data_IF_798956380294
#
_entry.id   IF_798956380294
#
_cell.length_a   1.000
_cell.length_b   1.000
_cell.length_c   1.000
_cell.angle_alpha   90.00
_cell.angle_beta   90.00
_cell.angle_gamma   90.00
#
_symmetry.space_group_name_H-M   'P 1'
#
loop_
_entity.id
_entity.type
_entity.pdbx_description
1 polymer ?
#
# COMPACT_ATOMS: atom_id res chain seq x y z
N UNK A 1 -2.79 -6.91 -2.89
CA UNK A 1 -2.61 -5.99 -3.28
C UNK A 1 -3.74 -5.06 -3.22
N UNK A 2 -4.06 -3.57 -2.84
CA UNK A 2 -4.90 -2.54 -3.77
C UNK A 2 -4.28 -1.69 -4.45
N UNK A 3 -4.74 -1.12 -5.50
CA UNK A 3 -3.83 -0.49 -6.52
C UNK A 3 -5.04 0.85 -7.21
N UNK A 4 -4.61 2.17 -7.34
CA UNK A 4 -5.55 2.95 -8.16
C UNK A 4 -4.85 3.93 -8.23
N UNK A 5 -5.22 5.00 -9.42
CA UNK A 5 -4.54 5.81 -9.32
C UNK A 5 -4.62 6.91 -8.92
N UNK A 6 -5.44 7.50 -8.26
CA UNK A 6 -5.76 8.51 -7.24
C UNK A 6 -5.45 7.96 -5.68
N UNK A 7 -5.15 8.88 -4.54
CA UNK A 7 -4.83 8.59 -3.41
C UNK A 7 -6.14 8.64 -2.59
N UNK A 8 -6.97 9.20 -3.04
CA UNK A 8 -8.14 9.16 -2.60
C UNK A 8 -8.75 8.05 -1.94
N UNK A 9 -9.37 7.40 -3.68
CA UNK A 9 -9.22 6.21 -4.03
C UNK A 9 -8.66 5.04 -3.19
N UNK A 10 -7.46 5.16 -3.00
CA UNK A 10 -7.02 3.88 -2.30
C UNK A 10 -7.25 4.04 -1.29
N UNK A 11 -6.90 5.27 -0.52
CA UNK A 11 -7.74 5.73 0.96
C UNK A 11 -8.82 4.55 1.13
N UNK A 12 -9.94 5.21 0.45
CA UNK A 12 -11.38 4.50 0.48
C UNK A 12 -11.38 3.09 0.22
N UNK A 13 -10.68 2.71 -0.63
CA UNK A 13 -10.45 1.16 -1.00
C UNK A 13 -9.66 0.04 0.06
N UNK A 14 -8.84 0.67 0.97
CA UNK A 14 -7.89 0.14 2.05
C UNK A 14 -8.67 0.22 3.41
N UNK A 15 -9.81 1.43 3.32
CA UNK A 15 -10.68 1.56 4.17
C UNK A 15 -11.67 0.50 4.29
N UNK A 16 -12.38 0.28 3.16
CA UNK A 16 -12.97 -0.77 2.94
C UNK A 16 -12.66 -2.07 3.48
N UNK A 17 -11.40 -2.42 2.77
CA UNK A 17 -10.76 -3.43 2.84
C UNK A 17 -10.25 -4.15 4.45
N UNK A 18 -10.09 -2.87 5.23
CA UNK A 18 -9.89 -2.78 6.50
C UNK A 18 -11.39 -3.36 7.75
N UNK A 19 -12.64 -2.67 6.76
CA UNK A 19 -14.13 -2.65 7.73
C UNK A 19 -14.45 -4.13 7.09
N UNK A 20 -14.12 -4.92 5.96
CA UNK A 20 -14.25 -5.93 5.81
C UNK A 20 -13.15 -6.96 6.44
N UNK A 21 -12.39 -7.16 6.71
CA UNK A 21 -11.02 -7.75 7.56
C UNK A 21 -11.66 -7.90 8.87
N UNK A 22 -12.35 -6.71 9.71
CA UNK A 22 -13.01 -6.60 10.84
C UNK A 22 -14.34 -7.59 10.99
N UNK A 23 -15.01 -7.69 9.94
CA UNK A 23 -16.45 -7.98 9.69
C UNK A 23 -16.10 -9.76 10.12
N UNK A 24 -15.00 -10.29 9.62
CA UNK A 24 -14.16 -11.54 9.53
C UNK A 24 -13.43 -11.86 10.68
N UNK A 25 -13.43 -11.26 11.67
CA UNK A 25 -12.77 -11.09 12.68
C UNK A 25 -11.12 -11.10 12.36
N UNK A 26 -10.78 -10.29 11.56
CA UNK A 26 -9.05 -10.49 11.21
C UNK A 26 -8.75 -9.13 11.19
N UNK A 27 -7.36 -8.22 11.42
CA UNK A 27 -6.92 -7.12 11.52
C UNK A 27 -5.80 -7.07 10.66
N UNK A 28 -5.66 -5.38 9.73
CA UNK A 28 -5.15 -5.42 9.36
C UNK A 28 -3.45 -4.94 9.81
N UNK A 29 -2.80 -4.94 9.52
CA UNK A 29 -1.13 -5.05 10.58
C UNK A 29 -0.54 -3.62 10.11
N UNK A 30 -1.00 -2.24 10.31
CA UNK A 30 -0.76 -1.14 10.19
C UNK A 30 0.51 -0.85 10.03
N UNK A 31 1.51 -1.31 10.75
CA UNK A 31 2.99 -1.77 11.04
C UNK A 31 3.41 -1.92 9.98
N UNK A 32 2.91 -2.70 9.41
CA UNK A 32 3.43 -3.85 8.03
C UNK A 32 3.43 -3.30 6.48
N UNK A 33 1.83 -2.47 7.05
CA UNK A 33 1.33 -2.19 5.54
C UNK A 33 2.34 -0.46 5.53
N UNK A 34 2.52 -0.86 4.26
CA UNK A 34 3.15 -0.19 3.18
C UNK A 34 2.24 1.22 2.57
N UNK A 35 2.25 1.93 1.82
CA UNK A 35 2.04 2.20 0.05
C UNK A 35 3.39 2.78 -0.95
N UNK A 36 3.29 2.43 -1.98
CA UNK A 36 3.65 3.07 -3.13
C UNK A 36 3.25 3.88 -4.13
N UNK A 37 3.82 4.89 -4.40
CA UNK A 37 3.32 5.48 -5.64
C UNK A 37 4.72 6.02 -6.46
N UNK A 38 4.00 6.03 -8.14
CA UNK A 38 4.76 6.50 -8.76
C UNK A 38 5.42 7.67 -9.33
N UNK A 39 4.58 8.69 -8.12
CA UNK A 39 4.67 10.07 -8.13
C UNK A 39 5.45 10.83 -7.27
N UNK A 40 6.56 11.35 -7.39
CA UNK A 40 7.40 11.82 -6.44
C UNK A 40 6.88 12.59 -5.96
N UNK A 41 6.54 13.72 -6.06
CA UNK A 41 5.85 15.08 -5.95
C UNK A 41 4.48 14.75 -4.59
N UNK A 42 4.01 13.59 -4.62
CA UNK A 42 3.23 13.26 -3.72
C UNK A 42 3.33 13.58 -2.32
N UNK A 43 3.73 14.95 -1.58
CA UNK A 43 3.60 14.99 -0.14
C UNK A 43 2.71 14.11 0.21
N UNK A 44 1.60 13.98 0.12
CA UNK A 44 0.30 13.63 0.80
C UNK A 44 0.41 12.20 1.62
N UNK A 45 0.72 12.03 2.69
CA UNK A 45 0.32 10.08 3.15
C UNK A 45 -0.85 9.62 3.11
N UNK A 46 -1.19 8.58 2.86
CA UNK A 46 -2.17 7.60 3.13
C UNK A 46 -2.56 7.45 4.47
N UNK A 47 -3.61 7.00 4.93
CA UNK A 47 -4.25 7.11 6.43
C UNK A 47 -5.37 5.86 6.11
N UNK A 48 -5.08 5.33 7.35
CA UNK A 48 -6.10 3.85 7.68
C UNK A 48 -6.67 3.96 9.32
N UNK A 49 -7.67 4.26 9.22
CA UNK A 49 -8.33 3.87 10.77
C UNK A 49 -7.52 5.45 11.76
N UNK A 50 -6.94 5.99 10.75
CA UNK A 50 -6.39 7.53 10.80
C UNK A 50 -5.10 7.72 11.63
N UNK A 51 -4.36 6.27 10.80
CA UNK A 51 -2.67 5.83 11.33
C UNK A 51 -2.01 6.30 10.04
N UNK A 52 -0.97 7.14 9.48
CA UNK A 52 -0.17 7.32 8.67
C UNK A 52 0.41 6.10 8.03
N UNK A 53 0.71 5.17 7.40
CA UNK A 53 1.08 4.49 6.41
C UNK A 53 2.88 5.06 5.61
N UNK A 54 3.77 4.10 6.21
CA UNK A 54 4.60 4.28 5.76
C UNK A 54 4.80 4.23 3.84
N UNK A 55 5.57 5.06 3.49
CA UNK A 55 6.27 5.62 2.30
C UNK A 55 7.21 4.42 1.78
N UNK A 56 7.20 3.66 1.03
CA UNK A 56 8.14 2.49 -0.03
C UNK A 56 8.23 3.22 -1.39
N UNK A 57 9.41 3.41 -1.63
CA UNK A 57 10.11 3.08 -3.05
C UNK A 57 10.01 1.97 -3.76
N UNK A 58 10.89 0.92 -2.70
CA UNK A 58 10.72 -0.39 -3.06
C UNK A 58 9.53 -1.24 -2.38
N UNK A 59 8.67 -2.42 -3.47
CA UNK A 59 7.55 -2.96 -2.96
C UNK A 59 8.23 -4.73 -3.12
N UNK A 60 8.30 -5.03 -1.94
CA UNK A 60 8.63 -6.99 -1.83
C UNK A 60 7.81 -8.11 -2.29
N UNK A 61 6.94 -8.88 -2.89
CA UNK A 61 6.00 -9.53 -3.02
C UNK A 61 6.46 -10.99 -3.06
N UNK A 62 6.81 -11.97 -2.56
CA UNK A 62 6.74 -13.53 -2.91
C UNK A 62 7.92 -13.81 -3.57
N UNK A 63 8.89 -12.83 -3.26
CA UNK A 63 10.36 -13.05 -3.68
C UNK A 63 10.92 -12.09 -4.80
N UNK A 64 10.11 -11.50 -5.62
CA UNK A 64 9.99 -10.29 -6.71
C UNK A 64 10.00 -9.23 -5.67
N UNK A 65 10.63 -7.96 -6.80
CA UNK A 65 10.77 -6.67 -5.81
C UNK A 65 10.61 -5.67 -6.72
N UNK A 66 9.84 -4.47 -6.83
CA UNK A 66 9.22 -3.41 -7.84
C UNK A 66 9.88 -2.55 -7.47
N UNK A 67 10.68 -1.13 -8.13
CA UNK A 67 10.32 -0.37 -7.70
C UNK A 67 9.42 0.98 -8.38
N UNK A 68 9.46 2.11 -7.66
CA UNK A 68 8.41 3.29 -7.44
C UNK A 68 8.15 3.59 -8.87
N UNK A 69 9.33 3.33 -9.71
CA UNK A 69 9.52 3.89 -11.24
C UNK A 69 8.73 2.78 -11.55
N UNK A 70 8.53 1.90 -11.64
CA UNK A 70 7.91 0.87 -12.41
C UNK A 70 8.64 -0.24 -13.00
N UNK A 71 10.48 -0.40 -11.95
CA UNK A 71 11.51 -0.98 -12.17
C UNK A 71 11.45 -2.16 -11.85
N UNK A 72 11.52 -3.41 -12.39
CA UNK A 72 11.85 -4.84 -11.46
C UNK A 72 13.35 -5.09 -11.08
N UNK A 73 13.11 -4.66 -9.51
CA UNK A 73 14.43 -5.21 -9.40
C UNK A 73 14.78 -6.34 -9.02
N UNK A 74 14.04 -7.59 -8.56
CA UNK A 74 14.13 -8.82 -8.35
C UNK A 74 13.49 -9.63 -8.97
N UNK A 75 13.40 -10.54 -9.45
CA UNK A 75 12.69 -11.72 -10.01
C UNK A 75 12.69 -12.85 -8.97
N UNK A 76 11.37 -13.29 -8.95
CA UNK A 76 11.73 -14.68 -8.06
C UNK A 76 11.49 -15.82 -9.28
N UNK A 77 12.66 -16.72 -8.41
CA UNK A 77 13.35 -17.63 -9.69
C UNK A 77 12.58 -19.21 -9.84
#
# INVERSE_FOLDING_TARGET
MLASEGKTELQRQVQAWCDCLDRLGLKLNVKKTEYMTTDEDESSSIKVNGIELPRTSVFKYLGSAIASDGGLLVEAN
#
